data_IF_853585048980
#
_entry.id   IF_853585048980
#
_cell.length_a   1.000
_cell.length_b   1.000
_cell.length_c   1.000
_cell.angle_alpha   90.00
_cell.angle_beta   90.00
_cell.angle_gamma   90.00
#
_symmetry.space_group_name_H-M   'P 1'
#
loop_
_entity.id
_entity.type
_entity.pdbx_description
1 polymer ?
#
# COMPACT_ATOMS: atom_id res chain seq x y z
N UNK A 1 29.30 -50.38 73.40
CA UNK A 1 30.19 -49.14 72.84
C UNK A 1 29.46 -48.65 71.44
N UNK A 2 28.81 -47.92 71.10
CA UNK A 2 28.07 -46.86 70.27
C UNK A 2 28.53 -45.72 70.06
N UNK A 3 29.57 -45.97 68.98
CA UNK A 3 30.01 -44.72 68.10
C UNK A 3 29.33 -44.28 67.15
N UNK A 4 28.44 -42.77 67.33
CA UNK A 4 28.06 -42.21 66.47
C UNK A 4 28.93 -41.18 65.81
N UNK A 5 28.99 -41.12 64.31
CA UNK A 5 29.50 -40.14 63.24
C UNK A 5 28.45 -39.79 62.83
N UNK A 6 28.68 -38.23 63.08
CA UNK A 6 27.63 -37.11 62.56
C UNK A 6 27.44 -37.23 61.21
N UNK A 7 26.23 -36.80 60.60
CA UNK A 7 26.20 -36.18 59.49
C UNK A 7 25.84 -34.91 59.03
N UNK A 8 26.88 -34.46 58.37
CA UNK A 8 27.04 -32.70 58.21
C UNK A 8 25.82 -32.71 57.22
N UNK A 9 24.95 -31.40 57.11
CA UNK A 9 24.48 -31.08 56.52
C UNK A 9 24.42 -30.72 55.23
N UNK A 10 22.98 -30.88 54.38
CA UNK A 10 23.63 -30.51 53.07
C UNK A 10 23.51 -28.60 52.87
N UNK A 11 24.43 -28.59 52.11
CA UNK A 11 24.68 -26.99 52.08
C UNK A 11 24.01 -26.62 50.88
N UNK A 12 22.46 -25.63 51.52
CA UNK A 12 21.57 -25.30 50.32
C UNK A 12 23.14 -24.21 50.10
N UNK A 13 23.15 -24.63 48.60
CA UNK A 13 23.79 -23.11 47.82
C UNK A 13 22.97 -22.14 47.26
N UNK A 14 21.83 -21.59 48.29
CA UNK A 14 21.17 -20.40 47.66
C UNK A 14 21.87 -19.48 46.55
N UNK A 15 21.72 -19.73 45.52
CA UNK A 15 22.18 -19.01 44.12
C UNK A 15 21.57 -17.88 44.33
N UNK A 16 21.88 -16.91 45.61
CA UNK A 16 21.12 -15.13 45.27
C UNK A 16 21.57 -15.26 43.81
N UNK A 17 20.70 -15.08 42.38
CA UNK A 17 20.72 -14.03 41.28
C UNK A 17 20.95 -12.72 42.17
N UNK A 18 21.90 -12.08 42.30
CA UNK A 18 21.95 -11.03 42.53
C UNK A 18 21.32 -10.46 41.00
N UNK A 19 20.21 -9.53 40.80
CA UNK A 19 19.83 -8.93 39.11
C UNK A 19 21.28 -8.32 39.09
N UNK A 20 21.88 -8.99 37.86
CA UNK A 20 22.51 -7.78 37.06
C UNK A 20 22.97 -6.21 37.18
N UNK A 21 23.53 -5.77 38.07
CA UNK A 21 23.15 -4.43 38.56
C UNK A 21 22.91 -3.68 37.59
N UNK A 22 21.50 -2.83 36.89
CA UNK A 22 21.69 -2.03 36.26
C UNK A 22 22.33 -0.99 36.64
N UNK A 23 23.49 -0.68 35.41
CA UNK A 23 24.65 -0.07 35.98
C UNK A 23 23.67 1.91 35.08
N UNK A 24 23.31 2.81 36.03
CA UNK A 24 22.31 3.92 34.96
C UNK A 24 23.62 4.67 34.49
N UNK A 25 24.69 4.28 34.70
CA UNK A 25 25.59 4.96 33.94
C UNK A 25 26.12 4.69 32.54
N UNK A 26 26.08 3.26 32.38
CA UNK A 26 25.98 2.48 31.10
C UNK A 26 24.79 2.41 30.52
N UNK A 27 23.46 2.43 30.82
CA UNK A 27 22.27 2.81 30.34
C UNK A 27 22.03 4.27 29.61
N UNK A 28 22.94 5.33 30.79
CA UNK A 28 22.74 6.61 30.10
C UNK A 28 23.67 6.68 28.76
N UNK A 29 25.16 6.28 28.67
CA UNK A 29 26.13 6.40 27.64
C UNK A 29 25.49 5.21 26.58
N UNK A 30 24.37 4.23 26.60
CA UNK A 30 23.98 3.30 25.83
C UNK A 30 22.73 4.68 24.91
N UNK A 31 21.68 5.32 25.64
CA UNK A 31 20.93 6.21 25.17
C UNK A 31 21.99 7.37 24.48
N UNK A 32 22.57 8.33 24.97
CA UNK A 32 23.66 8.62 24.13
C UNK A 32 24.01 8.60 23.00
N UNK A 33 24.67 7.21 22.73
CA UNK A 33 25.56 7.28 21.87
C UNK A 33 24.62 6.66 20.76
N UNK A 34 23.54 5.71 20.87
CA UNK A 34 22.05 5.42 20.03
C UNK A 34 21.61 7.23 19.38
N UNK A 35 21.71 7.67 20.36
CA UNK A 35 21.30 9.30 20.11
C UNK A 35 22.33 10.01 18.77
N UNK A 36 23.14 9.84 19.09
CA UNK A 36 24.70 10.24 18.43
C UNK A 36 24.64 9.71 16.87
N UNK A 37 24.26 7.87 17.22
CA UNK A 37 24.71 7.65 16.17
C UNK A 37 23.40 7.55 15.01
N UNK A 38 22.04 7.51 15.15
CA UNK A 38 20.72 8.19 14.65
C UNK A 38 21.22 9.09 14.27
N UNK A 39 21.50 10.39 14.56
CA UNK A 39 21.64 11.89 14.44
C UNK A 39 22.87 11.56 12.99
N UNK A 40 23.85 10.83 13.25
CA UNK A 40 24.92 10.63 11.99
C UNK A 40 23.91 10.03 11.24
N UNK A 41 23.19 8.87 11.10
CA UNK A 41 22.51 8.21 10.46
C UNK A 41 21.78 9.33 9.26
N UNK A 42 21.11 9.96 9.97
CA UNK A 42 20.16 10.66 9.79
C UNK A 42 20.65 12.02 8.58
N UNK A 43 21.79 12.72 9.03
CA UNK A 43 22.71 13.39 8.40
C UNK A 43 22.80 12.96 6.95
N UNK A 44 23.13 11.76 7.07
CA UNK A 44 24.12 10.92 5.69
C UNK A 44 23.04 10.88 4.93
N UNK A 45 21.79 10.53 5.43
CA UNK A 45 20.80 10.14 4.41
C UNK A 45 20.04 11.31 3.85
N UNK A 46 19.87 12.27 4.42
CA UNK A 46 19.36 13.77 4.47
C UNK A 46 20.13 14.29 3.07
N UNK A 47 21.55 14.16 3.47
CA UNK A 47 22.53 14.20 2.51
C UNK A 47 22.58 14.21 1.14
N UNK A 48 22.46 12.60 1.10
CA UNK A 48 22.22 11.52 0.27
C UNK A 48 20.64 11.84 -0.73
N UNK A 49 19.74 12.64 0.03
CA UNK A 49 18.60 12.38 -0.53
C UNK A 49 18.15 14.37 -1.18
N UNK A 50 19.16 15.04 -1.08
CA UNK A 50 19.62 16.38 -1.58
C UNK A 50 20.49 15.96 -2.60
N UNK A 51 21.16 15.76 -2.73
CA UNK A 51 22.04 15.28 -3.82
C UNK A 51 21.33 14.66 -5.00
N UNK A 52 20.73 13.85 -4.54
CA UNK A 52 19.70 13.00 -5.41
C UNK A 52 19.12 13.76 -5.91
N UNK A 53 17.82 14.46 -5.39
CA UNK A 53 17.12 15.44 -6.11
C UNK A 53 17.30 16.46 -7.05
N UNK A 54 18.64 16.92 -6.73
CA UNK A 54 19.43 17.52 -7.73
C UNK A 54 19.67 17.17 -9.08
N UNK A 55 19.56 15.76 -9.64
CA UNK A 55 19.94 15.37 -9.94
C UNK A 55 18.81 14.32 -11.08
N UNK A 56 17.53 14.43 -9.85
CA UNK A 56 16.68 14.22 -10.74
C UNK A 56 15.88 14.41 -12.08
N UNK A 57 15.95 15.58 -11.99
CA UNK A 57 15.74 16.01 -13.22
C UNK A 57 16.22 15.77 -14.66
N UNK A 58 17.85 15.75 -14.77
CA UNK A 58 18.51 15.18 -15.51
C UNK A 58 18.32 13.78 -16.06
N UNK A 59 17.60 13.22 -15.00
CA UNK A 59 17.27 11.85 -15.36
C UNK A 59 16.30 11.90 -16.46
N UNK A 60 15.31 12.53 -16.72
CA UNK A 60 14.38 12.72 -17.59
C UNK A 60 14.39 12.83 -18.72
N UNK A 61 14.05 12.06 -20.20
CA UNK A 61 14.17 13.18 -21.21
C UNK A 61 12.86 12.51 -22.33
N UNK A 62 12.24 13.45 -22.02
CA UNK A 62 10.60 13.41 -22.00
C UNK A 62 10.29 13.83 -23.73
N UNK A 63 9.79 13.20 -24.33
CA UNK A 63 9.24 13.68 -25.97
C UNK A 63 8.28 14.02 -25.70
N UNK A 64 7.79 15.32 -25.62
CA UNK A 64 6.11 15.90 -25.97
C UNK A 64 5.53 16.15 -27.26
N UNK A 65 6.72 16.03 -28.10
CA UNK A 65 5.98 15.77 -29.28
C UNK A 65 4.63 15.07 -30.10
N UNK A 66 4.74 14.45 -29.62
CA UNK A 66 3.21 13.40 -29.91
C UNK A 66 3.02 12.46 -28.37
N UNK A 67 1.78 11.86 -28.17
CA UNK A 67 1.58 10.92 -27.69
C UNK A 67 2.21 9.56 -27.62
N UNK A 68 2.52 9.52 -28.74
CA UNK A 68 3.47 7.79 -29.02
C UNK A 68 4.83 8.04 -28.57
N UNK A 69 5.23 9.99 -29.10
CA UNK A 69 6.62 9.46 -28.64
C UNK A 69 7.27 9.75 -26.92
N UNK A 70 5.70 10.32 -26.54
CA UNK A 70 5.55 10.89 -25.26
C UNK A 70 6.07 9.52 -24.39
N UNK A 71 5.14 8.57 -24.73
CA UNK A 71 4.98 7.23 -24.55
C UNK A 71 6.26 6.49 -24.81
N UNK A 72 6.46 6.74 -25.85
CA UNK A 72 8.39 5.66 -26.04
C UNK A 72 9.39 6.36 -25.04
N UNK A 73 9.13 7.28 -25.03
CA UNK A 73 10.18 8.22 -23.92
C UNK A 73 10.51 7.77 -22.73
N UNK A 74 8.85 7.61 -22.23
CA UNK A 74 8.63 7.27 -20.50
C UNK A 74 8.69 5.73 -20.29
N UNK A 75 8.33 4.94 -21.24
CA UNK A 75 8.98 3.59 -21.13
C UNK A 75 9.85 2.75 -20.40
N UNK A 76 10.77 3.14 -20.68
CA UNK A 76 11.94 2.91 -19.72
C UNK A 76 12.04 3.41 -18.04
N UNK A 77 11.74 4.65 -17.91
CA UNK A 77 11.14 4.93 -16.55
C UNK A 77 10.25 4.34 -16.01
N UNK A 78 8.74 3.54 -16.67
CA UNK A 78 7.78 2.76 -16.27
C UNK A 78 8.30 1.39 -15.77
N UNK A 79 9.49 0.97 -16.79
CA UNK A 79 10.40 -0.23 -16.26
C UNK A 79 11.43 -0.51 -15.24
N UNK A 80 12.33 0.50 -14.81
CA UNK A 80 12.97 1.08 -13.60
C UNK A 80 11.57 1.02 -12.28
N UNK A 81 10.56 2.15 -12.39
CA UNK A 81 9.73 2.10 -11.57
C UNK A 81 9.53 0.83 -10.96
N UNK A 82 9.30 -0.08 -11.98
CA UNK A 82 8.94 -1.72 -11.74
C UNK A 82 9.39 -2.19 -10.88
N UNK A 83 11.12 -2.20 -11.06
CA UNK A 83 12.21 -2.93 -10.44
C UNK A 83 12.45 -2.22 -9.36
N UNK A 84 12.04 -0.89 -9.30
CA UNK A 84 12.24 -0.02 -7.65
C UNK A 84 11.43 -0.51 -6.81
N UNK A 85 9.90 -0.55 -7.29
CA UNK A 85 9.00 -1.35 -6.38
C UNK A 85 9.40 -2.94 -5.95
N UNK A 86 9.96 -3.65 -6.66
CA UNK A 86 10.82 -4.87 -6.22
C UNK A 86 10.43 -5.66 -6.92
N UNK A 87 10.10 -5.63 -8.96
CA UNK A 87 10.02 -6.54 -9.61
C UNK A 87 8.36 -6.99 -9.64
N UNK A 88 8.13 -7.28 -10.53
CA UNK A 88 6.36 -8.49 -10.98
C UNK A 88 7.03 -9.83 -11.50
N UNK A 89 7.96 -10.22 -10.39
CA UNK A 89 7.92 -11.91 -10.48
C UNK A 89 7.21 -12.95 -10.60
N UNK A 90 5.71 -12.47 -10.28
CA UNK A 90 4.58 -13.10 -10.69
C UNK A 90 3.70 -13.06 -11.98
N UNK A 91 3.68 -15.04 -12.00
CA UNK A 91 3.39 -15.39 -12.83
C UNK A 91 1.11 -15.37 -12.44
N UNK A 92 0.89 -14.39 -13.82
CA UNK A 92 -0.33 -14.26 -13.51
C UNK A 92 -1.36 -15.50 -14.05
N UNK A 93 -2.25 -15.86 -12.92
CA UNK A 93 -3.21 -16.90 -12.84
C UNK A 93 -4.27 -16.52 -13.97
N UNK A 94 -5.14 -17.65 -14.56
CA UNK A 94 -5.99 -17.37 -14.98
C UNK A 94 -7.22 -16.80 -14.43
N UNK A 95 -8.01 -15.41 -15.17
CA UNK A 95 -9.08 -14.95 -14.89
C UNK A 95 -10.11 -15.51 -14.67
N UNK A 96 -10.49 -16.41 -13.58
CA UNK A 96 -11.81 -16.71 -13.19
C UNK A 96 -12.71 -16.24 -12.05
N UNK A 97 -13.11 -15.47 -12.44
CA UNK A 97 -14.07 -14.87 -10.97
C UNK A 97 -14.54 -15.45 -10.50
N UNK A 98 -14.55 -15.94 -9.21
CA UNK A 98 -15.86 -16.00 -7.87
C UNK A 98 -16.56 -14.79 -7.52
N UNK A 99 -17.80 -15.06 -8.03
CA UNK A 99 -18.86 -13.96 -7.87
C UNK A 99 -19.71 -14.11 -6.60
N UNK A 100 -20.43 -13.16 -5.86
CA UNK A 100 -21.70 -13.56 -4.75
C UNK A 100 -22.23 -12.32 -4.73
N UNK A 101 -23.76 -12.20 -5.31
CA UNK A 101 -24.54 -11.18 -4.67
C UNK A 101 -24.44 -10.64 -3.20
N UNK A 102 -24.40 -9.48 -3.38
CA UNK A 102 -24.57 -8.84 -2.08
C UNK A 102 -26.17 -8.02 -1.95
N UNK A 103 -26.50 -7.40 -3.10
CA UNK A 103 -27.76 -6.62 -2.82
C UNK A 103 -28.11 -6.32 -4.42
N UNK A 104 -28.85 -6.04 -4.58
CA UNK A 104 -29.82 -5.38 -6.01
C UNK A 104 -30.93 -4.12 -5.51
N UNK A 105 -30.37 -3.22 -5.94
CA UNK A 105 -31.23 -1.32 -5.86
C UNK A 105 -31.61 -1.32 -7.12
N UNK A 106 -32.97 -0.65 -7.54
CA UNK A 106 -33.04 -0.11 -8.31
C UNK A 106 -31.84 0.99 -9.48
N UNK A 107 -30.87 1.00 -8.67
CA UNK A 107 -29.43 2.01 -9.60
C UNK A 107 -28.47 0.58 -10.15
N UNK A 108 -28.08 0.26 -8.85
CA UNK A 108 -27.21 -1.30 -9.70
C UNK A 108 -27.45 -2.33 -8.67
N UNK A 109 -26.73 -3.41 -9.24
CA UNK A 109 -26.07 -4.70 -8.05
C UNK A 109 -24.91 -4.91 -7.78
N UNK A 110 -24.66 -5.25 -6.28
CA UNK A 110 -23.12 -5.37 -5.91
C UNK A 110 -22.99 -6.38 -5.27
N UNK A 111 -21.51 -6.89 -5.47
CA UNK A 111 -21.29 -8.36 -5.90
C UNK A 111 -19.90 -7.89 -4.42
N UNK A 112 -19.52 -9.24 -3.85
CA UNK A 112 -18.34 -9.57 -3.67
C UNK A 112 -17.50 -10.36 -4.93
N UNK A 113 -16.51 -9.98 -5.08
CA UNK A 113 -15.61 -10.56 -6.53
C UNK A 113 -13.92 -10.95 -5.83
N UNK A 114 -14.18 -12.45 -6.43
CA UNK A 114 -12.42 -12.94 -6.10
C UNK A 114 -12.05 -13.24 -6.85
N UNK A 115 -10.78 -12.31 -7.31
CA UNK A 115 -10.07 -13.02 -8.83
C UNK A 115 -8.74 -13.05 -8.48
N UNK A 116 -8.42 -15.01 -9.12
CA UNK A 116 -7.09 -15.04 -9.00
C UNK A 116 -6.02 -14.39 -9.38
N UNK A 117 -5.18 -14.22 -8.97
CA UNK A 117 -3.80 -12.99 -8.70
C UNK A 117 -2.71 -13.97 -9.62
N UNK A 118 -1.73 -14.98 -8.45
CA UNK A 118 -1.07 -15.25 -8.75
C UNK A 118 -0.60 -16.79 -7.50
N UNK A 119 -0.26 -17.41 -7.53
CA UNK A 119 -0.15 -18.92 -6.84
C UNK A 119 -0.84 -18.86 -5.78
N UNK A 120 -1.78 -18.75 -5.76
CA UNK A 120 -2.96 -18.92 -4.98
C UNK A 120 -3.52 -17.39 -4.07
N UNK A 121 -2.62 -16.55 -4.00
CA UNK A 121 -3.12 -15.28 -3.49
C UNK A 121 -4.14 -14.27 -4.70
N UNK A 122 -5.02 -13.94 -4.33
CA UNK A 122 -6.45 -13.48 -4.81
C UNK A 122 -6.70 -11.90 -4.64
N UNK A 123 -7.10 -11.21 -5.74
CA UNK A 123 -8.08 -9.58 -5.55
C UNK A 123 -9.35 -10.07 -5.05
N UNK A 124 -9.43 -9.63 -3.96
CA UNK A 124 -10.59 -9.51 -3.29
C UNK A 124 -11.13 -7.99 -3.40
N UNK A 125 -12.64 -7.97 -3.44
CA UNK A 125 -13.15 -6.47 -3.92
C UNK A 125 -14.74 -6.41 -3.91
N UNK A 126 -15.34 -5.67 -4.06
CA UNK A 126 -16.90 -5.03 -3.91
C UNK A 126 -16.62 -4.67 -5.61
N UNK A 127 -17.54 -5.31 -6.52
CA UNK A 127 -17.61 -4.84 -7.47
C UNK A 127 -19.50 -4.34 -7.69
N UNK A 128 -19.33 -3.04 -8.02
CA UNK A 128 -21.18 -2.46 -8.25
C UNK A 128 -21.28 -2.46 -9.95
N UNK A 129 -22.09 -2.67 -10.43
CA UNK A 129 -22.95 -2.68 -11.70
C UNK A 129 -23.71 -2.11 -11.91
N UNK A 130 -23.84 -0.87 -12.49
CA UNK A 130 -24.93 -0.58 -12.61
C UNK A 130 -26.08 -0.90 -13.61
N UNK A 131 -27.41 -0.67 -13.05
CA UNK A 131 -28.70 -1.12 -14.13
C UNK A 131 -28.34 -0.92 -15.20
N UNK A 132 -28.46 -1.79 -16.12
CA UNK A 132 -28.35 -2.06 -17.19
C UNK A 132 -29.72 -1.25 -18.21
N UNK A 133 -31.10 -0.81 -17.65
CA UNK A 133 -32.27 -0.34 -18.15
C UNK A 133 -31.55 1.35 -17.95
N UNK A 134 -30.91 1.46 -17.11
CA UNK A 134 -30.86 3.23 -16.83
C UNK A 134 -29.14 3.69 -17.61
N UNK A 135 -28.49 2.47 -17.48
CA UNK A 135 -26.86 2.35 -18.26
C UNK A 135 -26.71 1.66 -19.49
N UNK A 136 -27.24 1.23 -20.70
CA UNK A 136 -27.14 0.34 -21.33
C UNK A 136 -25.47 0.27 -22.12
N UNK A 137 -25.49 -0.72 -22.51
CA UNK A 137 -24.03 -0.86 -23.40
C UNK A 137 -23.07 -1.33 -22.63
N UNK A 138 -21.58 -1.20 -23.17
CA UNK A 138 -20.55 -0.70 -22.56
C UNK A 138 -20.32 0.36 -21.66
N UNK A 139 -19.55 0.30 -20.31
CA UNK A 139 -19.78 1.76 -19.60
C UNK A 139 -18.23 1.88 -19.20
N UNK A 140 -17.51 3.36 -19.16
CA UNK A 140 -16.96 3.56 -18.38
C UNK A 140 -16.54 2.44 -17.17
N UNK A 141 -15.25 2.33 -16.74
CA UNK A 141 -15.13 1.49 -15.49
C UNK A 141 -13.79 2.52 -14.24
N UNK A 142 -14.24 2.37 -13.38
CA UNK A 142 -13.33 2.56 -11.91
C UNK A 142 -12.84 2.14 -11.39
N UNK A 143 -11.53 1.69 -10.87
CA UNK A 143 -10.77 0.99 -10.21
C UNK A 143 -11.03 2.12 -8.64
N UNK A 144 -11.91 1.93 -7.55
CA UNK A 144 -11.80 3.04 -6.12
C UNK A 144 -11.05 2.26 -5.22
N UNK A 145 -10.08 2.91 -4.99
CA UNK A 145 -9.17 2.74 -4.19
C UNK A 145 -9.24 3.32 -2.33
N UNK A 146 -9.48 2.70 -1.84
CA UNK A 146 -9.58 3.55 -0.14
C UNK A 146 -8.46 3.76 0.40
N UNK A 147 -8.34 4.28 1.31
CA UNK A 147 -7.35 5.03 2.32
C UNK A 147 -6.70 4.07 3.57
N UNK A 148 -5.74 4.33 4.34
CA UNK A 148 -5.98 3.64 5.27
C UNK A 148 -6.92 3.34 6.04
N UNK A 149 -7.07 2.53 7.43
CA UNK A 149 -8.23 1.91 8.18
C UNK A 149 -9.51 1.86 7.11
N UNK A 150 -9.64 1.69 6.11
CA UNK A 150 -10.70 1.90 5.56
C UNK A 150 -10.61 1.06 4.63
N UNK A 151 -12.38 0.18 3.83
CA UNK A 151 -12.28 -0.87 3.66
C UNK A 151 -13.27 -1.28 2.25
N UNK A 152 -12.94 -1.72 0.90
CA UNK A 152 -14.10 -2.06 0.05
C UNK A 152 -15.81 -1.42 0.08
N UNK A 153 -16.00 -2.60 1.06
CA UNK A 153 -17.43 -2.52 1.78
C UNK A 153 -17.99 -0.75 2.23
N UNK A 154 -16.96 -0.16 2.65
CA UNK A 154 -17.17 0.87 2.83
C UNK A 154 -16.86 2.32 1.52
N UNK A 155 -16.05 1.45 1.00
CA UNK A 155 -16.09 2.34 -0.78
C UNK A 155 -17.51 2.59 -1.28
N UNK A 156 -18.01 1.16 -1.22
CA UNK A 156 -19.31 0.72 -2.18
C UNK A 156 -20.51 1.24 -1.42
N UNK A 157 -20.59 1.77 0.01
CA UNK A 157 -21.62 2.21 1.04
C UNK A 157 -22.49 0.62 0.91
N UNK A 158 -21.77 -0.11 1.12
CA UNK A 158 -22.19 -1.87 1.82
C UNK A 158 -22.55 -1.68 3.16
N UNK A 159 -22.02 -0.56 3.91
CA UNK A 159 -21.95 -0.87 5.68
C UNK A 159 -22.16 0.56 5.70
N UNK A 160 -23.06 0.76 6.71
CA UNK A 160 -23.06 2.48 7.66
C UNK A 160 -21.80 2.96 8.52
N UNK A 161 -22.15 4.25 8.63
CA UNK A 161 -20.77 4.28 8.87
C UNK A 161 -19.79 5.89 8.33
N UNK A 162 -19.47 6.57 8.92
CA UNK A 162 -18.15 7.89 8.36
C UNK A 162 -16.87 7.55 8.41
N UNK A 163 -16.38 8.11 7.55
CA UNK A 163 -16.37 8.60 5.84
C UNK A 163 -15.28 8.20 5.23
N UNK A 164 -15.38 7.19 4.48
CA UNK A 164 -14.16 6.88 3.25
C UNK A 164 -14.14 7.67 2.43
N UNK A 165 -14.20 9.06 2.53
CA UNK A 165 -14.80 10.46 2.14
C UNK A 165 -16.05 10.62 1.02
N UNK A 166 -17.03 10.21 1.38
CA UNK A 166 -18.53 10.20 0.87
C UNK A 166 -19.03 8.95 0.10
N UNK A 167 -18.63 7.91 -0.38
CA UNK A 167 -19.23 6.92 -0.92
C UNK A 167 -19.30 7.35 -2.88
N UNK A 168 -17.77 7.65 -2.78
CA UNK A 168 -17.30 7.80 -3.99
C UNK A 168 -17.74 6.66 -5.37
N UNK A 169 -17.52 5.36 -4.70
CA UNK A 169 -17.66 4.19 -5.40
C UNK A 169 -18.97 3.89 -5.57
N UNK A 170 -19.88 4.09 -4.32
CA UNK A 170 -21.57 4.26 -4.87
C UNK A 170 -21.51 5.30 -5.71
N UNK A 171 -21.14 6.33 -5.61
CA UNK A 171 -22.10 7.74 -6.32
C UNK A 171 -21.43 7.69 -7.90
N UNK A 172 -19.79 6.85 -8.01
CA UNK A 172 -19.45 6.54 -9.44
C UNK A 172 -20.77 5.48 -10.23
N UNK A 173 -21.01 4.13 -9.26
CA UNK A 173 -22.16 3.34 -10.14
C UNK A 173 -23.23 4.44 -9.99
N UNK A 174 -23.86 5.26 -9.23
CA UNK A 174 -25.22 6.28 -9.46
C UNK A 174 -25.23 6.46 -10.95
N UNK A 175 -23.58 7.32 -10.95
CA UNK A 175 -23.39 7.61 -12.40
C UNK A 175 -23.40 7.27 -13.76
N UNK A 176 -23.75 5.55 -14.07
CA UNK A 176 -23.35 5.15 -14.76
C UNK A 176 -21.53 4.01 -15.21
N UNK A 177 -21.29 4.40 -14.28
CA UNK A 177 -19.58 3.43 -14.36
C UNK A 177 -19.80 2.25 -13.70
N UNK A 178 -19.12 1.24 -13.80
CA UNK A 178 -19.12 0.14 -13.56
C UNK A 178 -17.58 0.03 -12.45
N UNK A 179 -18.06 -0.43 -11.22
CA UNK A 179 -17.38 0.41 -10.35
C UNK A 179 -16.65 -1.21 -9.79
N UNK A 180 -15.11 -1.35 -9.25
CA UNK A 180 -14.48 -2.45 -8.52
C UNK A 180 -13.97 -1.27 -7.49
N UNK A 181 -13.82 -1.63 -6.46
CA UNK A 181 -12.96 -1.30 -5.52
C UNK A 181 -12.26 -2.63 -4.16
N UNK A 182 -10.95 -2.75 -4.85
CA UNK A 182 -10.19 -4.07 -4.38
C UNK A 182 -9.81 -3.79 -2.38
N UNK A 183 -9.70 -4.84 -1.44
CA UNK A 183 -9.04 -4.39 -0.75
C UNK A 183 -7.69 -4.29 -0.93
N UNK A 184 -7.54 -3.24 0.00
CA UNK A 184 -6.09 -3.29 -0.07
C UNK A 184 -5.46 -3.38 1.95
N UNK A 185 -4.25 -3.95 1.88
CA UNK A 185 -3.63 -3.81 3.21
C UNK A 185 -3.51 -2.87 3.91
N UNK A 186 -4.27 -2.27 4.74
CA UNK A 186 -3.67 -0.72 4.91
C UNK A 186 -3.97 -0.99 6.34
N UNK A 187 -3.79 -1.78 7.33
CA UNK A 187 -3.38 -1.59 8.84
C UNK A 187 -2.10 -1.55 9.17
N UNK A 188 -1.09 -0.73 9.75
CA UNK A 188 -0.29 -0.82 9.75
C UNK A 188 0.39 -1.65 10.76
N UNK A 189 0.06 -2.35 11.86
CA UNK A 189 0.17 -3.33 12.10
C UNK A 189 -0.25 -4.59 11.42
N UNK A 190 0.95 -5.71 11.34
CA UNK A 190 1.01 -6.96 10.54
C UNK A 190 1.09 -6.47 8.79
N UNK A 191 1.30 -5.08 8.49
CA UNK A 191 1.86 -4.76 7.40
C UNK A 191 3.30 -4.69 7.11
N UNK A 192 4.27 -4.02 8.49
CA UNK A 192 5.76 -4.27 8.24
C UNK A 192 6.38 -6.24 8.61
N UNK A 193 5.89 -6.87 9.06
CA UNK A 193 5.83 -8.12 9.11
C UNK A 193 5.65 -8.57 7.37
N UNK A 194 4.89 -8.53 6.72
CA UNK A 194 4.70 -9.16 5.35
C UNK A 194 6.04 -8.40 4.69
N UNK A 195 6.28 -7.10 4.88
CA UNK A 195 7.41 -6.03 4.36
C UNK A 195 8.79 -6.98 4.54
N UNK A 196 8.71 -7.06 5.56
CA UNK A 196 9.88 -7.84 6.42
C UNK A 196 10.26 -9.39 5.60
N UNK A 197 9.35 -10.47 5.59
CA UNK A 197 9.00 -10.93 4.52
C UNK A 197 8.82 -11.26 3.22
N UNK A 198 8.97 -10.18 2.67
CA UNK A 198 8.79 -9.73 0.96
C UNK A 198 10.67 -9.55 0.74
N UNK A 199 11.14 -8.77 1.81
CA UNK A 199 12.74 -8.57 1.89
C UNK A 199 13.59 -9.79 1.50
N UNK A 200 13.27 -10.91 2.68
CA UNK A 200 13.79 -11.95 2.74
C UNK A 200 13.80 -12.83 1.46
N UNK A 201 13.07 -12.39 0.11
CA UNK A 201 13.17 -13.05 -1.21
C UNK A 201 13.09 -11.87 -1.87
N UNK A 202 14.04 -10.91 -1.70
CA UNK A 202 14.08 -9.74 -2.69
C UNK A 202 13.03 -9.38 -3.53
N UNK A 203 11.64 -9.44 -2.88
CA UNK A 203 10.69 -8.82 -3.36
C UNK A 203 9.89 -7.74 -2.38
N UNK A 204 8.58 -6.46 -2.71
CA UNK A 204 8.64 -5.67 -1.66
C UNK A 204 7.09 -5.71 -1.80
N UNK A 205 6.27 -5.36 -0.48
CA UNK A 205 5.03 -5.64 -0.73
C UNK A 205 4.16 -4.68 -1.43
N UNK A 206 5.09 -3.40 -1.83
CA UNK A 206 3.88 -2.53 -3.10
C UNK A 206 3.81 -3.39 -4.20
N UNK A 207 5.19 -3.98 -4.27
CA UNK A 207 5.22 -4.85 -5.99
C UNK A 207 4.24 -5.79 -5.79
N UNK A 208 4.04 -6.36 -5.26
CA UNK A 208 3.02 -7.46 -5.04
C UNK A 208 1.34 -6.88 -4.75
N UNK A 209 1.20 -5.47 -3.87
CA UNK A 209 0.07 -4.93 -3.80
C UNK A 209 -0.50 -4.59 -5.43
N UNK A 210 0.44 -3.36 -6.08
CA UNK A 210 0.49 -2.91 -7.27
C UNK A 210 0.19 -3.97 -8.71
N UNK A 211 0.48 -5.26 -8.55
CA UNK A 211 0.64 -6.78 -9.38
C UNK A 211 -0.90 -6.94 -9.45
N UNK A 212 -1.37 -6.94 -7.92
CA UNK A 212 -3.05 -6.89 -8.13
C UNK A 212 -3.75 -6.81 -8.28
N UNK A 213 -3.60 -4.83 -8.04
CA UNK A 213 -4.30 -3.67 -8.91
C UNK A 213 -4.14 -3.91 -10.63
N UNK A 214 -3.42 -4.24 -11.32
CA UNK A 214 -2.92 -4.90 -12.84
C UNK A 214 -3.63 -5.70 -12.81
N UNK A 215 -3.81 -6.77 -11.85
CA UNK A 215 -5.20 -8.01 -12.40
C UNK A 215 -6.70 -8.02 -12.47
N UNK A 216 -6.70 -6.80 -11.33
CA UNK A 216 -8.12 -5.56 -11.39
C UNK A 216 -8.55 -5.41 -12.63
N UNK A 217 -7.30 -4.45 -13.35
CA UNK A 217 -7.14 -3.98 -14.71
C UNK A 217 -7.56 -4.80 -15.63
N UNK A 218 -7.05 -6.15 -15.33
CA UNK A 218 -7.15 -7.56 -16.68
C UNK A 218 -8.64 -7.65 -16.45
N UNK A 219 -9.01 -7.89 -15.65
CA UNK A 219 -10.10 -8.45 -14.76
C UNK A 219 -11.24 -7.60 -15.56
N UNK A 220 -11.68 -6.12 -15.59
CA UNK A 220 -12.19 -5.20 -15.71
C UNK A 220 -11.89 -5.22 -17.07
N UNK A 221 -10.79 -4.78 -18.00
CA UNK A 221 -10.87 -5.23 -19.46
C UNK A 221 -11.76 -6.39 -19.95
N UNK A 222 -11.77 -7.50 -19.67
CA UNK A 222 -12.28 -8.59 -20.06
C UNK A 222 -13.84 -8.79 -19.77
N UNK A 223 -14.42 -7.61 -19.01
CA UNK A 223 -15.61 -7.76 -19.03
C UNK A 223 -17.05 -7.09 -19.95
N UNK A 224 -17.52 -7.50 -20.69
CA UNK A 224 -18.69 -7.76 -21.25
C UNK A 224 -19.19 -6.09 -21.92
N UNK A 225 -19.65 -5.66 -20.14
CA UNK A 225 -20.01 -4.94 -19.64
C UNK A 225 -19.12 -3.55 -19.23
N UNK A 226 -18.26 -3.56 -19.83
CA UNK A 226 -16.63 -2.67 -19.41
C UNK A 226 -16.33 -2.10 -21.19
N UNK A 227 -16.31 -1.27 -21.27
CA UNK A 227 -15.61 -0.19 -21.89
C UNK A 227 -13.67 -0.06 -21.99
N UNK A 228 -13.45 -1.79 -22.94
CA UNK A 228 -11.75 -1.47 -22.04
C UNK A 228 -11.01 -0.66 -22.17
N UNK A 229 -11.14 0.57 -23.26
CA UNK A 229 -10.73 1.35 -22.98
C UNK A 229 -10.68 2.86 -22.55
N UNK A 230 -11.42 2.67 -21.55
CA UNK A 230 -11.96 3.53 -21.10
C UNK A 230 -12.22 2.88 -18.83
N UNK A 231 -11.11 2.78 -18.87
CA UNK A 231 -10.85 2.58 -17.35
C UNK A 231 -10.29 3.79 -16.70
N UNK A 232 -10.60 4.36 -15.08
CA UNK A 232 -9.82 5.10 -14.79
C UNK A 232 -9.48 4.09 -12.95
N UNK A 233 -8.90 5.45 -12.47
CA UNK A 233 -8.54 4.94 -11.15
C UNK A 233 -8.72 5.92 -10.45
N UNK A 234 -9.52 5.89 -9.25
CA UNK A 234 -10.10 7.04 -7.94
C UNK A 234 -9.43 6.54 -6.82
N UNK A 235 -8.63 7.08 -6.37
CA UNK A 235 -7.88 6.43 -4.98
C UNK A 235 -7.48 7.83 -3.51
N UNK A 236 -8.15 7.62 -2.55
CA UNK A 236 -7.70 8.67 -1.43
C UNK A 236 -6.58 8.56 -0.35
N UNK A 237 -5.94 9.52 -0.06
CA UNK A 237 -4.66 8.75 0.71
C UNK A 237 -3.60 7.76 0.12
N UNK A 238 -3.87 6.56 0.72
CA UNK A 238 -3.08 5.24 0.51
C UNK A 238 -3.70 4.75 -0.86
N UNK A 239 -4.48 5.19 -0.51
CA UNK A 239 -5.54 4.53 -2.59
C UNK A 239 -4.93 5.99 -3.31
N UNK A 240 -5.07 6.59 -2.87
CA UNK A 240 -4.48 8.62 -4.43
C UNK A 240 -2.95 7.42 -4.86
N UNK A 241 -1.98 7.07 -3.17
CA UNK A 241 -0.52 6.44 -3.72
C UNK A 241 -0.91 5.37 -4.70
N UNK A 242 -1.62 4.42 -4.32
CA UNK A 242 -1.83 3.49 -5.07
C UNK A 242 -2.16 3.60 -6.85
N UNK A 243 -3.42 4.22 -6.66
CA UNK A 243 -3.92 4.58 -7.88
C UNK A 243 -2.42 5.22 -9.24
N UNK A 244 -2.00 6.11 -8.60
CA UNK A 244 -0.92 7.06 -8.86
C UNK A 244 0.20 6.15 -9.62
N UNK A 245 0.47 5.16 -8.79
CA UNK A 245 1.43 4.22 -9.29
C UNK A 245 1.19 3.03 -9.89
N UNK A 246 -0.14 2.50 -9.69
CA UNK A 246 -0.85 1.84 -10.85
C UNK A 246 -0.63 2.45 -12.15
N UNK A 247 -1.27 3.60 -12.53
CA UNK A 247 -1.24 4.60 -13.72
C UNK A 247 -0.06 5.06 -14.34
N UNK A 248 0.95 5.13 -13.27
CA UNK A 248 2.05 5.27 -13.97
C UNK A 248 2.94 3.68 -14.45
N UNK A 249 2.26 2.61 -14.13
CA UNK A 249 2.31 1.76 -14.51
C UNK A 249 2.14 1.08 -15.59
N UNK A 250 0.69 1.33 -15.67
CA UNK A 250 -0.57 0.31 -17.18
C UNK A 250 -1.44 1.57 -17.47
N UNK A 251 -0.80 1.72 -18.47
CA UNK A 251 -1.20 2.47 -19.64
C UNK A 251 -2.52 2.61 -19.91
N UNK A 252 -3.25 1.03 -19.21
CA UNK A 252 -4.91 1.07 -19.72
C UNK A 252 -5.35 1.75 -19.14
N UNK A 253 -5.01 2.22 -18.04
CA UNK A 253 -5.39 3.46 -16.90
C UNK A 253 -5.56 4.81 -17.24
N UNK A 254 -6.69 4.97 -18.21
CA UNK A 254 -6.76 6.13 -18.83
C UNK A 254 -7.38 7.75 -18.35
N UNK A 255 -7.54 7.13 -16.81
CA UNK A 255 -7.67 8.72 -16.42
C UNK A 255 -7.23 8.34 -14.62
N UNK A 256 -6.69 8.76 -14.37
CA UNK A 256 -5.88 8.92 -12.76
C UNK A 256 -6.72 10.39 -11.68
N UNK A 257 -7.60 9.82 -10.78
CA UNK A 257 -8.17 11.05 -9.93
C UNK A 257 -7.25 10.62 -8.30
N UNK A 258 -6.54 11.19 -8.19
CA UNK A 258 -5.56 11.21 -6.99
C UNK A 258 -6.01 12.28 -5.65
N UNK A 259 -6.67 11.64 -4.96
CA UNK A 259 -6.87 12.91 -3.41
C UNK A 259 -6.20 12.46 -2.41
N UNK A 260 -5.00 13.30 -1.64
CA UNK A 260 -4.63 13.19 -0.27
C UNK A 260 -3.10 12.59 -0.48
N UNK A 261 -3.02 12.48 -2.03
CA UNK A 261 -1.50 11.64 -1.97
C UNK A 261 -0.40 12.25 -3.11
N UNK A 262 -1.29 13.08 -3.92
CA UNK A 262 -0.26 13.86 -5.23
C UNK A 262 0.33 15.09 -4.70
N UNK A 263 1.99 14.66 -4.02
CA UNK A 263 2.91 15.71 -3.29
C UNK A 263 4.33 15.52 -3.54
N UNK A 264 4.95 15.89 -2.79
CA UNK A 264 6.01 15.38 -2.95
C UNK A 264 7.14 15.16 -1.89
N UNK A 265 6.75 14.02 -2.17
CA UNK A 265 7.40 12.86 -0.97
C UNK A 265 8.12 13.14 -0.12
N UNK A 266 9.53 13.50 -0.95
CA UNK A 266 10.75 13.73 0.22
C UNK A 266 10.44 14.72 0.65
N UNK A 267 10.20 16.14 0.50
CA UNK A 267 9.34 17.19 1.38
C UNK A 267 8.62 16.82 2.66
N UNK A 268 7.15 15.88 2.08
CA UNK A 268 6.25 15.77 3.10
C UNK A 268 6.66 14.49 3.47
N UNK A 269 7.17 13.67 3.70
CA UNK A 269 7.15 12.21 4.05
C UNK A 269 8.67 11.74 4.94
N UNK A 270 9.24 12.70 3.92
CA UNK A 270 10.68 11.99 4.27
C UNK A 270 11.48 13.79 5.49
N UNK A 271 11.33 14.15 5.18
CA UNK A 271 12.00 15.58 5.49
C UNK A 271 11.30 16.27 7.23
N UNK A 272 11.61 15.61 8.14
CA UNK A 272 10.88 16.06 9.23
C UNK A 272 10.77 17.70 10.08
N UNK A 273 11.97 18.69 8.92
CA UNK A 273 11.98 19.72 9.65
C UNK A 273 11.70 20.83 8.59
N UNK A 274 11.51 20.17 7.34
CA UNK A 274 10.39 21.58 6.51
C UNK A 274 9.34 22.07 7.19
N UNK A 275 8.95 23.43 6.38
CA UNK A 275 7.69 23.58 6.54
C UNK A 275 6.88 22.77 5.98
N UNK A 276 5.59 22.76 6.60
CA UNK A 276 4.53 21.55 5.81
C UNK A 276 5.01 20.26 5.81
N UNK A 277 5.70 19.40 6.39
CA UNK A 277 6.17 18.02 6.35
C UNK A 277 5.39 17.63 7.70
N UNK A 278 4.59 16.16 6.65
CA UNK A 278 3.94 15.41 7.78
C UNK A 278 4.47 14.92 8.49
N UNK A 279 5.67 14.58 8.81
CA UNK A 279 6.92 13.91 10.09
C UNK A 279 6.09 14.98 11.31
N UNK A 280 6.13 16.23 11.20
CA UNK A 280 6.18 17.09 12.31
C UNK A 280 4.98 16.55 13.31
N UNK A 281 3.86 16.07 12.63
CA UNK A 281 2.96 15.30 13.43
C UNK A 281 3.27 13.84 13.99
N UNK A 282 4.22 13.20 13.30
CA UNK A 282 4.62 11.70 13.40
C UNK A 282 5.50 11.97 15.09
N UNK A 283 6.06 12.56 14.99
CA UNK A 283 6.81 13.64 15.87
C UNK A 283 6.40 13.70 17.25
N UNK A 284 5.68 15.18 16.91
CA UNK A 284 4.40 15.37 18.01
C UNK A 284 3.47 14.34 18.56
N UNK A 285 3.33 13.15 18.59
CA UNK A 285 3.03 12.17 19.45
C UNK A 285 3.62 11.28 20.35
N UNK A 286 4.39 11.76 20.57
CA UNK A 286 5.65 11.03 21.38
C UNK A 286 6.47 12.52 22.36
N UNK A 287 5.41 13.61 22.72
CA UNK A 287 5.71 14.72 23.54
C UNK A 287 4.58 14.12 25.00
#
# INVERSE_FOLDING_TARGET
MTHRLALLPPCLLILTLTPLYADPEQDRLEREFQQIQRSQIETYLDLRLRESYAERKSNWSRDFSSIENYERSIAPRRQAFIEYLGGFPYKPAPLVPREQIISRSPTHTSWRVRIPAFDGVEVYGILLVPDVSLYPGKRPSLLCLHGMLSTPERVCGIVDGEDYHRRFGLQAVQRGYVVFAPLMINTPQRREWLDRKGIMIAQRLQALEQFKMLRAVDYLSQREDVAADRIGAYGISWGGRTAMYAAAIDPRIACCVISGHFMESTRKMVLPHEPESYSTYIEAGHA
#
